data_IF_386349176663
#
_entry.id   IF_386349176663
#
_cell.length_a   1.000
_cell.length_b   1.000
_cell.length_c   1.000
_cell.angle_alpha   90.00
_cell.angle_beta   90.00
_cell.angle_gamma   90.00
#
_symmetry.space_group_name_H-M   'P 1'
#
loop_
_entity.id
_entity.type
_entity.pdbx_description
1 polymer ?
#
# COMPACT_ATOMS: atom_id res chain seq x y z
N UNK A 1 4.50 29.69 11.57
CA UNK A 1 4.01 29.90 10.05
C UNK A 1 5.02 29.17 9.48
N UNK A 2 4.88 27.84 8.66
CA UNK A 2 6.16 26.77 7.86
C UNK A 2 4.76 26.54 6.99
N UNK A 3 4.73 27.01 5.55
CA UNK A 3 4.04 26.50 4.69
C UNK A 3 3.61 25.25 4.77
N UNK A 4 2.78 24.33 4.70
CA UNK A 4 1.53 23.28 3.93
C UNK A 4 2.23 24.00 2.27
N UNK A 5 3.40 23.02 1.88
CA UNK A 5 2.84 22.91 0.49
C UNK A 5 1.32 22.01 0.35
N UNK A 6 1.00 23.05 -0.63
CA UNK A 6 -0.33 22.82 -1.07
C UNK A 6 0.06 21.79 -2.46
N UNK A 7 0.46 20.72 -2.47
CA UNK A 7 1.64 20.18 -3.59
C UNK A 7 -0.21 19.20 -4.51
N UNK A 8 -0.26 19.63 -5.05
CA UNK A 8 -1.21 19.13 -5.82
C UNK A 8 -0.61 17.24 -6.20
N UNK A 9 -1.88 16.75 -6.02
CA UNK A 9 -1.29 14.83 -6.15
C UNK A 9 -1.25 14.90 -7.89
N UNK A 10 -0.77 14.23 -8.18
CA UNK A 10 -0.36 13.60 -9.72
C UNK A 10 -0.92 12.51 -9.99
N UNK A 11 -1.87 13.04 -10.99
CA UNK A 11 -2.95 12.09 -11.83
C UNK A 11 -1.91 10.97 -12.28
N UNK A 12 -2.50 9.98 -12.52
CA UNK A 12 -1.90 8.74 -13.03
C UNK A 12 -2.74 8.33 -14.50
N UNK A 13 -3.80 8.37 -14.12
CA UNK A 13 -5.06 7.88 -15.12
C UNK A 13 -6.30 8.75 -14.96
N UNK A 14 -6.63 9.07 -15.90
CA UNK A 14 -8.42 9.30 -15.42
C UNK A 14 -9.18 9.45 -16.90
N UNK A 15 -10.42 8.59 -16.56
CA UNK A 15 -11.56 8.85 -17.72
C UNK A 15 -12.68 8.94 -17.26
N UNK A 16 -14.11 8.74 -18.05
CA UNK A 16 -15.18 9.24 -17.58
C UNK A 16 -15.46 7.97 -16.79
N UNK A 17 -14.72 7.34 -15.86
CA UNK A 17 -15.67 5.68 -14.91
C UNK A 17 -14.50 6.52 -13.94
N UNK A 18 -13.30 6.27 -14.20
CA UNK A 18 -12.11 6.12 -13.34
C UNK A 18 -10.86 7.18 -12.78
N UNK A 19 -10.62 7.36 -11.93
CA UNK A 19 -9.84 8.40 -11.55
C UNK A 19 -8.44 8.00 -10.80
N UNK A 20 -7.39 7.65 -10.99
CA UNK A 20 -6.01 7.20 -10.10
C UNK A 20 -5.37 8.01 -9.78
N UNK A 21 -4.79 8.12 -8.69
CA UNK A 21 -3.66 9.10 -8.29
C UNK A 21 -2.56 8.58 -7.33
N UNK A 22 -1.08 9.37 -7.93
CA UNK A 22 -0.57 8.71 -6.48
C UNK A 22 -0.22 9.18 -5.42
N UNK A 23 -0.75 8.97 -4.51
CA UNK A 23 -0.74 9.24 -3.11
C UNK A 23 0.77 9.05 -2.49
N UNK A 24 0.89 10.06 -2.22
CA UNK A 24 2.30 10.15 -1.67
C UNK A 24 2.18 9.73 0.17
N UNK A 25 3.53 9.09 0.70
CA UNK A 25 3.90 8.60 1.78
C UNK A 25 3.45 10.16 3.02
N UNK A 26 2.84 9.53 3.96
CA UNK A 26 2.60 10.34 5.24
C UNK A 26 1.21 10.89 5.35
N UNK A 27 0.36 11.01 4.31
CA UNK A 27 -0.84 11.30 4.29
C UNK A 27 -2.24 10.25 4.63
N UNK A 28 -2.39 10.37 5.52
CA UNK A 28 -3.87 9.29 6.08
C UNK A 28 -4.66 9.17 4.74
N UNK A 29 -5.53 7.87 5.04
CA UNK A 29 -6.66 7.69 4.33
C UNK A 29 -7.55 8.51 4.46
N UNK A 30 -8.21 8.42 5.65
CA UNK A 30 -9.22 9.31 6.33
C UNK A 30 -8.79 10.62 7.05
N UNK A 31 -9.22 11.69 7.39
CA UNK A 31 -8.48 12.80 8.22
C UNK A 31 -8.27 12.40 9.67
N UNK A 32 -7.26 12.43 9.94
CA UNK A 32 -6.78 12.22 11.49
C UNK A 32 -6.33 13.60 12.10
N UNK A 33 -6.73 13.78 13.49
CA UNK A 33 -6.74 15.28 14.20
C UNK A 33 -5.36 16.01 13.86
N UNK A 34 -4.75 16.06 12.69
CA UNK A 34 -3.50 16.76 12.38
C UNK A 34 -3.24 16.85 10.90
N UNK A 35 -3.81 15.82 10.36
CA UNK A 35 -3.66 15.93 8.71
C UNK A 35 -5.20 15.57 8.04
N UNK A 36 -5.21 16.55 6.95
CA UNK A 36 -6.52 15.94 5.99
C UNK A 36 -6.22 14.47 5.54
N UNK A 37 -7.04 13.84 5.15
CA UNK A 37 -7.28 12.31 4.07
C UNK A 37 -6.57 12.75 3.17
N UNK A 38 -6.14 11.98 2.62
CA UNK A 38 -5.97 11.50 0.89
C UNK A 38 -7.41 12.17 0.40
N UNK A 39 -8.59 11.21 0.80
CA UNK A 39 -9.96 10.87 0.02
C UNK A 39 -10.56 12.33 -0.26
N UNK A 40 -9.93 13.71 0.96
CA UNK A 40 -10.52 14.93 1.02
C UNK A 40 -9.74 15.92 -0.06
N UNK A 41 -8.38 15.58 0.16
CA UNK A 41 -7.42 16.28 -0.97
C UNK A 41 -7.56 15.69 -2.45
N UNK A 42 -8.15 14.52 -2.79
CA UNK A 42 -8.43 14.63 -4.30
C UNK A 42 -9.93 15.19 -4.27
N UNK A 43 -10.72 15.07 -3.46
CA UNK A 43 -11.96 15.76 -3.56
C UNK A 43 -12.02 17.14 -3.88
N UNK A 44 -11.35 17.53 -3.41
CA UNK A 44 -10.89 19.34 -3.50
C UNK A 44 -10.22 19.52 -4.50
N UNK A 45 -9.29 18.96 -4.93
CA UNK A 45 -8.56 18.86 -6.20
C UNK A 45 -9.41 19.07 -7.20
N UNK A 46 -10.65 17.75 -7.61
CA UNK A 46 -10.81 17.67 -8.62
C UNK A 46 -12.59 18.32 -8.68
N UNK A 47 -12.72 19.20 -7.37
CA UNK A 47 -13.75 19.12 -7.34
C UNK A 47 -15.29 18.95 -7.66
N UNK A 48 -14.97 17.52 -6.87
CA UNK A 48 -15.86 16.89 -7.09
C UNK A 48 -15.94 15.81 -5.96
N UNK A 49 -17.41 16.13 -5.00
CA UNK A 49 -18.00 15.32 -3.65
C UNK A 49 -18.03 14.02 -4.16
N UNK A 50 -18.28 13.81 -5.65
CA UNK A 50 -19.06 12.19 -6.06
C UNK A 50 -17.83 11.01 -6.65
N UNK A 51 -16.53 11.51 -5.48
CA UNK A 51 -16.07 10.25 -5.94
C UNK A 51 -15.70 9.00 -5.00
N UNK A 52 -15.87 7.62 -5.74
CA UNK A 52 -15.49 6.91 -4.58
C UNK A 52 -14.36 6.24 -4.45
N UNK A 53 -13.46 6.08 -2.99
CA UNK A 53 -12.31 5.10 -3.17
C UNK A 53 -12.59 3.92 -2.99
N UNK A 54 -11.90 3.03 -4.28
CA UNK A 54 -12.48 1.21 -4.10
C UNK A 54 -11.63 0.90 -3.37
N UNK A 55 -10.36 1.17 -2.91
CA UNK A 55 -9.53 0.28 -2.23
C UNK A 55 -8.33 2.15 -1.26
N UNK A 56 -8.09 1.44 -0.11
CA UNK A 56 -7.52 2.32 0.60
C UNK A 56 -6.00 1.75 0.77
N UNK A 57 -4.70 2.38 0.93
CA UNK A 57 -3.36 2.54 1.44
C UNK A 57 -3.36 3.26 2.84
N UNK A 58 -2.83 2.26 3.48
CA UNK A 58 -2.23 3.07 4.73
C UNK A 58 -1.29 4.38 4.78
N UNK A 59 -1.16 5.11 5.97
CA UNK A 59 -0.50 6.44 6.09
C UNK A 59 0.70 6.72 5.49
N UNK A 60 0.97 5.35 5.86
CA UNK A 60 3.16 5.41 5.66
C UNK A 60 3.37 5.22 3.86
N UNK A 61 2.21 4.17 3.16
CA UNK A 61 2.57 3.88 1.99
C UNK A 61 1.97 4.38 0.80
N UNK A 62 2.97 5.11 0.05
CA UNK A 62 2.80 5.56 -1.32
C UNK A 62 2.41 4.84 -1.98
N UNK A 63 2.28 5.42 -3.19
CA UNK A 63 1.68 4.71 -4.48
C UNK A 63 0.01 4.83 -5.29
N UNK A 64 -0.40 3.96 -6.20
CA UNK A 64 -1.56 4.39 -7.23
C UNK A 64 -2.78 4.13 -6.02
N UNK A 65 -3.46 5.17 -6.01
CA UNK A 65 -4.82 4.80 -5.47
C UNK A 65 -6.21 5.64 -6.69
N UNK A 66 -6.69 4.51 -6.70
CA UNK A 66 -8.40 4.47 -7.48
C UNK A 66 -9.00 5.22 -6.93
N UNK A 67 -9.92 5.84 -7.80
CA UNK A 67 -11.22 5.96 -7.54
C UNK A 67 -11.85 6.11 -8.79
N UNK A 68 -13.86 5.34 -8.36
CA UNK A 68 -14.46 6.01 -8.94
C UNK A 68 -15.27 6.87 -9.21
N UNK A 69 -15.92 7.13 -10.26
CA UNK A 69 -16.20 8.72 -10.64
C UNK A 69 -17.94 8.31 -10.71
N UNK A 70 -18.24 7.08 -11.08
CA UNK A 70 -19.68 6.80 -10.79
C UNK A 70 -20.09 5.75 -9.98
N UNK A 71 -21.60 5.71 -9.43
CA UNK A 71 -21.48 4.49 -8.63
C UNK A 71 -21.55 2.49 -9.23
N UNK A 72 -22.10 3.06 -10.74
CA UNK A 72 -21.80 2.18 -11.47
C UNK A 72 -20.30 1.13 -11.40
N UNK A 73 -19.06 2.48 -11.83
CA UNK A 73 -18.05 1.73 -12.16
C UNK A 73 -17.30 1.45 -10.49
N UNK A 74 -17.50 2.42 -9.70
CA UNK A 74 -17.57 1.84 -8.12
C UNK A 74 -18.05 0.28 -7.66
N UNK A 75 -19.46 -0.02 -8.04
CA UNK A 75 -19.71 -1.65 -8.24
C UNK A 75 -18.96 -2.38 -8.70
N UNK A 76 -18.43 -2.21 -9.97
CA UNK A 76 -17.92 -3.39 -10.80
C UNK A 76 -16.60 -3.32 -10.01
N UNK A 77 -15.94 -2.41 -9.96
CA UNK A 77 -14.50 -2.41 -9.14
C UNK A 77 -14.72 -3.00 -7.85
N UNK A 78 -15.79 -2.38 -6.84
CA UNK A 78 -15.63 -3.56 -5.79
C UNK A 78 -15.94 -5.29 -5.91
N UNK A 79 -16.92 -5.49 -7.16
CA UNK A 79 -17.26 -6.87 -7.26
C UNK A 79 -15.76 -7.33 -7.82
N UNK A 80 -14.27 -6.93 -8.64
CA UNK A 80 -13.51 -7.29 -9.22
C UNK A 80 -12.98 -7.57 -8.10
N UNK A 81 -12.66 -6.97 -6.53
CA UNK A 81 -11.92 -7.23 -5.56
C UNK A 81 -12.33 -7.93 -4.82
N UNK A 82 -13.47 -8.07 -4.94
CA UNK A 82 -14.35 -9.66 -3.93
C UNK A 82 -14.03 -10.20 -4.92
N UNK A 83 -14.35 -10.95 -5.98
CA UNK A 83 -13.53 -12.14 -6.53
C UNK A 83 -11.89 -12.40 -6.91
N UNK A 84 -11.37 -11.33 -6.63
CA UNK A 84 -9.98 -11.15 -6.57
C UNK A 84 -9.48 -11.39 -8.24
N UNK A 85 -10.05 -10.54 -9.38
CA UNK A 85 -9.46 -10.51 -10.35
C UNK A 85 -8.95 -9.09 -10.67
N UNK A 86 -8.49 -8.39 -9.50
CA UNK A 86 -7.38 -7.26 -9.52
C UNK A 86 -6.33 -7.99 -9.16
N UNK A 87 -4.99 -7.69 -9.33
CA UNK A 87 -3.96 -7.95 -9.36
C UNK A 87 -3.13 -6.24 -8.73
N UNK A 88 -2.52 -6.37 -7.67
CA UNK A 88 -1.72 -5.24 -6.89
C UNK A 88 -0.04 -5.79 -6.56
N UNK A 89 0.51 -4.89 -7.18
CA UNK A 89 1.86 -4.87 -6.90
C UNK A 89 2.27 -3.61 -5.94
N UNK A 90 3.29 -4.44 -4.91
CA UNK A 90 4.00 -3.12 -4.09
C UNK A 90 5.63 -3.46 -4.19
N UNK A 91 6.14 -2.12 -4.04
CA UNK A 91 7.40 -2.56 -3.70
C UNK A 91 7.84 -1.85 -2.38
N UNK A 92 8.33 -2.94 -1.74
CA UNK A 92 9.21 -2.66 -0.73
C UNK A 92 10.66 -3.05 -0.30
N UNK A 93 11.23 -1.68 0.69
CA UNK A 93 12.66 -2.05 0.90
C UNK A 93 13.03 -2.86 2.30
N UNK A 94 13.76 -3.38 2.79
CA UNK A 94 14.28 -4.36 3.94
C UNK A 94 15.81 -4.58 3.87
N UNK A 95 16.66 -4.25 5.33
CA UNK A 95 17.69 -4.55 5.11
C UNK A 95 17.92 -5.75 5.64
N UNK A 96 16.79 -6.58 6.08
CA UNK A 96 16.64 -7.63 6.28
C UNK A 96 16.64 -9.15 5.09
N UNK A 97 17.70 -9.51 4.91
CA UNK A 97 17.88 -10.94 4.35
C UNK A 97 16.77 -11.59 4.61
N UNK A 98 15.99 -12.37 3.27
CA UNK A 98 14.63 -12.95 3.50
C UNK A 98 15.83 -14.45 3.40
N UNK A 99 14.76 -15.58 4.17
CA UNK A 99 15.60 -17.06 3.98
C UNK A 99 14.80 -17.67 2.86
N UNK A 100 14.21 -17.02 1.53
CA UNK A 100 13.59 -17.58 0.55
C UNK A 100 13.58 -16.37 -0.40
N UNK A 101 14.40 -16.08 -2.06
CA UNK A 101 14.13 -15.37 -2.78
C UNK A 101 12.86 -15.16 -3.26
N UNK A 102 11.36 -16.06 -3.19
CA UNK A 102 10.22 -16.16 -3.97
C UNK A 102 9.70 -16.93 -2.94
N UNK A 103 8.34 -16.85 -2.61
CA UNK A 103 6.96 -18.17 -2.16
C UNK A 103 5.74 -17.41 -1.48
N UNK A 104 5.12 -17.66 -0.88
CA UNK A 104 4.11 -16.90 -0.28
C UNK A 104 4.32 -16.89 1.21
N UNK A 105 3.65 -15.86 2.45
CA UNK A 105 3.52 -15.96 3.04
C UNK A 105 1.75 -16.07 3.17
N UNK A 106 1.45 -17.34 4.05
CA UNK A 106 -0.01 -17.48 4.31
C UNK A 106 -0.39 -17.96 6.11
N UNK A 107 -1.13 -17.48 6.60
CA UNK A 107 -1.53 -17.35 8.03
C UNK A 107 -2.67 -16.21 8.39
N UNK A 108 -3.56 -16.65 9.28
CA UNK A 108 -4.31 -15.96 10.28
C UNK A 108 -3.54 -14.76 10.62
N UNK A 109 -4.69 -13.31 10.75
CA UNK A 109 -3.62 -12.12 11.24
C UNK A 109 -4.31 -12.08 12.58
N UNK A 110 -3.97 -11.97 13.81
CA UNK A 110 -4.58 -11.13 14.79
C UNK A 110 -3.66 -9.89 15.46
N UNK A 111 -4.97 -8.88 15.92
CA UNK A 111 -4.28 -7.84 16.63
C UNK A 111 -3.04 -8.26 18.06
N UNK A 112 -2.11 -7.78 18.08
CA UNK A 112 -1.39 -7.24 18.79
C UNK A 112 -1.70 -6.04 20.08
N UNK A 113 -0.35 -6.30 20.39
CA UNK A 113 -0.08 -4.97 21.44
C UNK A 113 0.35 -3.43 21.04
N UNK A 114 -0.58 -2.55 21.15
CA UNK A 114 0.20 -1.37 20.53
C UNK A 114 -0.25 -1.57 18.99
N UNK A 115 -1.53 -1.71 18.37
CA UNK A 115 -2.15 -1.86 17.05
C UNK A 115 -1.33 -2.75 16.19
N UNK A 116 0.00 -3.19 16.46
CA UNK A 116 0.67 -4.31 15.69
C UNK A 116 -0.30 -5.54 15.35
N UNK A 117 0.23 -5.85 14.33
CA UNK A 117 -0.36 -7.55 14.02
C UNK A 117 0.30 -8.33 14.07
N UNK A 118 0.38 -9.91 14.26
CA UNK A 118 1.03 -11.03 14.63
C UNK A 118 0.32 -11.91 13.49
N UNK A 119 1.41 -12.41 12.69
CA UNK A 119 1.25 -13.59 11.51
C UNK A 119 0.48 -15.09 12.45
N UNK A 120 -0.36 -15.76 12.44
CA UNK A 120 -0.32 -16.90 12.92
C UNK A 120 -0.17 -18.23 12.13
N UNK A 121 -0.14 -19.36 12.57
CA UNK A 121 0.08 -20.72 11.54
C UNK A 121 -1.24 -21.42 10.87
N UNK A 122 -2.57 -20.62 11.71
CA UNK A 122 -3.47 -21.37 11.64
C UNK A 122 -3.88 -20.43 10.01
N UNK A 123 -4.88 -20.99 9.40
CA UNK A 123 -5.15 -21.07 8.29
C UNK A 123 -6.67 -20.82 8.00
N UNK A 124 -7.48 -20.23 8.68
CA UNK A 124 -9.18 -20.24 9.04
C UNK A 124 -9.43 -19.08 7.81
N UNK A 125 -9.04 -18.06 7.59
CA UNK A 125 -9.16 -17.20 6.87
C UNK A 125 -8.15 -16.57 6.53
N UNK A 126 -6.83 -16.85 6.57
CA UNK A 126 -5.47 -16.30 6.04
C UNK A 126 -5.57 -15.27 5.30
N UNK A 127 -4.15 -14.32 5.73
CA UNK A 127 -3.90 -13.44 4.66
C UNK A 127 -2.93 -14.32 3.71
N UNK A 128 -3.20 -14.04 2.75
CA UNK A 128 -2.01 -14.39 1.70
C UNK A 128 -1.42 -13.66 0.77
N UNK A 129 0.03 -13.49 0.96
CA UNK A 129 0.76 -12.62 0.22
C UNK A 129 2.02 -13.45 -0.89
N UNK A 130 2.04 -13.13 -1.88
CA UNK A 130 3.03 -13.87 -2.39
C UNK A 130 4.28 -12.61 -2.57
N UNK A 131 5.73 -13.22 -2.41
CA UNK A 131 6.40 -12.17 -2.82
C UNK A 131 7.92 -13.02 -4.15
N UNK A 132 8.54 -11.93 -4.59
CA UNK A 132 9.89 -12.30 -5.28
C UNK A 132 10.53 -11.14 -4.25
N UNK A 133 12.27 -11.49 -4.13
CA UNK A 133 12.66 -10.77 -3.86
C UNK A 133 14.29 -11.06 -4.17
N UNK A 134 15.02 -9.67 -3.92
CA UNK A 134 16.27 -9.40 -5.06
C UNK A 134 17.54 -8.56 -4.23
N UNK A 135 18.60 -8.96 -3.67
CA UNK A 135 19.09 -7.88 -3.10
C UNK A 135 19.79 -7.04 -4.06
N UNK A 136 19.61 -5.60 -3.53
CA UNK A 136 20.55 -4.53 -4.43
C UNK A 136 21.61 -4.43 -4.26
N UNK A 137 22.86 -3.74 -5.15
CA UNK A 137 23.68 -3.81 -5.06
C UNK A 137 24.51 -2.99 -4.12
N UNK A 138 25.45 -2.82 -3.22
CA UNK A 138 25.76 -2.23 -1.89
C UNK A 138 26.26 -0.74 -2.52
N UNK A 139 26.48 -1.08 -3.76
CA UNK A 139 27.34 0.05 -4.34
C UNK A 139 26.21 0.98 -5.10
N UNK A 140 24.67 0.86 -5.08
CA UNK A 140 24.08 1.83 -5.61
C UNK A 140 23.68 2.46 -4.02
N UNK A 141 24.15 2.10 -2.82
CA UNK A 141 23.84 3.04 -1.85
C UNK A 141 24.72 3.44 -1.28
N UNK A 142 25.69 3.96 -1.70
CA UNK A 142 27.26 4.58 -1.44
C UNK A 142 26.54 6.28 -0.78
N UNK A 143 25.90 6.95 -1.62
CA UNK A 143 25.97 8.56 -1.96
C UNK A 143 24.19 8.47 -1.18
N UNK A 144 23.23 7.96 -0.81
CA UNK A 144 22.39 7.94 0.05
C UNK A 144 22.47 8.05 1.84
N UNK A 145 21.86 8.88 2.24
CA UNK A 145 21.52 8.67 3.79
C UNK A 145 21.11 7.59 4.39
N UNK A 146 20.45 6.77 3.34
CA UNK A 146 19.65 4.62 3.76
C UNK A 146 21.22 4.41 3.64
N UNK A 147 22.38 4.45 3.85
CA UNK A 147 23.33 3.06 3.49
C UNK A 147 23.59 2.30 4.56
N UNK A 148 23.35 1.39 4.34
CA UNK A 148 23.20 0.56 5.56
C UNK A 148 24.51 -0.81 5.17
N UNK A 149 25.36 -1.08 6.09
CA UNK A 149 26.70 -2.18 5.89
C UNK A 149 26.08 -3.61 5.49
N UNK A 150 24.71 -4.13 5.73
CA UNK A 150 24.25 -4.86 5.56
C UNK A 150 23.74 -4.74 4.05
N UNK A 151 23.25 -3.82 3.10
CA UNK A 151 22.69 -3.66 1.96
C UNK A 151 21.15 -3.73 2.21
N UNK A 152 20.25 -3.30 1.08
CA UNK A 152 18.86 -3.69 0.40
C UNK A 152 18.31 -4.85 0.26
N UNK A 153 17.42 -5.49 0.47
CA UNK A 153 16.58 -6.00 -0.12
C UNK A 153 15.42 -5.67 -0.65
N UNK A 154 15.09 -5.70 -1.98
CA UNK A 154 14.17 -5.44 -3.01
C UNK A 154 12.73 -6.36 -2.99
N UNK A 155 11.74 -6.24 -2.53
CA UNK A 155 10.90 -7.05 -2.58
C UNK A 155 9.25 -6.43 -3.08
N UNK A 156 9.38 -7.35 -4.38
CA UNK A 156 8.35 -7.77 -5.54
C UNK A 156 6.97 -7.94 -4.42
N UNK A 157 5.89 -7.27 -4.23
CA UNK A 157 4.73 -8.03 -3.23
C UNK A 157 3.41 -7.89 -3.51
N UNK A 158 2.93 -8.99 -3.85
CA UNK A 158 1.75 -9.32 -4.37
C UNK A 158 0.39 -9.98 -3.56
N UNK A 159 -0.02 -8.91 -2.77
CA UNK A 159 -1.50 -9.45 -1.90
C UNK A 159 -2.77 -10.12 -2.70
N UNK A 160 -3.05 -11.49 -2.38
CA UNK A 160 -4.31 -12.00 -2.89
C UNK A 160 -5.38 -12.06 -2.42
N UNK A 161 -5.17 -11.47 -0.83
CA UNK A 161 -6.00 -11.04 0.15
C UNK A 161 -5.91 -9.51 0.58
N UNK A 162 -7.01 -8.90 1.43
CA UNK A 162 -7.03 -7.22 1.26
C UNK A 162 -7.14 -7.13 3.10
N UNK A 163 -6.25 -8.04 3.92
CA UNK A 163 -6.26 -7.97 5.57
C UNK A 163 -5.21 -6.40 5.66
N UNK A 164 -5.87 -5.42 7.21
CA UNK A 164 -5.18 -4.31 7.60
C UNK A 164 -3.87 -4.73 7.74
N UNK A 165 -2.84 -3.76 7.15
CA UNK A 165 -1.17 -3.85 7.69
C UNK A 165 -0.84 -5.00 7.05
N UNK A 166 -1.30 -6.17 5.82
CA UNK A 166 -1.28 -7.32 5.79
C UNK A 166 0.32 -7.17 4.90
N UNK A 167 1.06 -6.62 4.28
CA UNK A 167 1.95 -6.55 3.51
C UNK A 167 3.03 -6.25 4.79
N UNK A 168 3.41 -5.05 5.82
CA UNK A 168 4.10 -4.94 7.13
C UNK A 168 4.31 -6.58 7.22
N UNK A 169 3.15 -7.12 7.90
CA UNK A 169 2.96 -7.98 8.34
C UNK A 169 3.98 -9.46 7.50
N UNK A 170 3.41 -9.50 6.27
CA UNK A 170 4.02 -10.33 5.29
C UNK A 170 5.21 -10.25 5.55
N UNK A 171 6.04 -9.13 5.38
CA UNK A 171 7.93 -8.84 4.94
C UNK A 171 8.39 -9.13 6.46
N UNK A 172 7.41 -8.50 7.81
CA UNK A 172 7.91 -8.84 8.81
C UNK A 172 8.71 -10.73 9.49
N UNK A 173 7.36 -11.38 8.94
CA UNK A 173 7.60 -12.74 8.67
C UNK A 173 8.24 -13.40 7.51
N UNK A 174 8.99 -12.61 6.45
CA UNK A 174 10.21 -12.80 5.77
C UNK A 174 11.95 -12.98 6.74
N UNK A 175 11.81 -12.60 7.67
CA UNK A 175 13.34 -11.75 7.96
C UNK A 175 13.25 -11.77 9.63
#
# INVERSE_FOLDING_TARGET
MSSETDESLITLFEDANLLAVHKPAGIPFHCDDLLQGIVQKVRLQFESEQLFPVHRLDKMTSGLMVFAKTQASNKAISEMLQNKTIEKYYLALSTKKPGKKQGAVAGDMVKGRRGSYLLRREKTNPAVTRFFAKALDPMLNKDTELSTKEGYWLFALKPETGKTHQLRVALKSLA
#
